data_IF_172068893522
#
_entry.id   IF_172068893522
#
_cell.length_a   1.000
_cell.length_b   1.000
_cell.length_c   1.000
_cell.angle_alpha   90.00
_cell.angle_beta   90.00
_cell.angle_gamma   90.00
#
_symmetry.space_group_name_H-M   'P 1'
#
loop_
_entity.id
_entity.type
_entity.pdbx_description
1 polymer ?
#
# COMPACT_ATOMS: atom_id res chain seq x y z
N UNK A 1 -8.87 0.43 0.37
CA UNK A 1 -8.19 1.57 1.59
C UNK A 1 -7.11 0.77 1.98
N UNK A 2 -6.89 -0.66 2.60
CA UNK A 2 -5.77 -1.40 3.27
C UNK A 2 -4.28 -1.04 2.71
N UNK A 3 -5.04 -1.89 1.00
CA UNK A 3 -3.66 -2.10 0.52
C UNK A 3 -3.25 -0.49 -0.12
N UNK A 4 -3.76 0.37 -0.60
CA UNK A 4 -3.62 1.50 -1.03
C UNK A 4 -2.83 2.69 -0.29
N UNK A 5 -3.39 2.31 1.28
CA UNK A 5 -2.14 2.83 2.44
C UNK A 5 -0.86 1.93 2.50
N UNK A 6 -0.97 0.63 2.39
CA UNK A 6 -0.09 0.23 2.77
C UNK A 6 1.26 -0.16 1.33
N UNK A 7 0.35 0.22 -0.22
CA UNK A 7 1.39 0.56 -1.03
C UNK A 7 2.20 1.91 -1.17
N UNK A 8 1.57 3.16 -0.55
CA UNK A 8 2.11 4.26 -0.79
C UNK A 8 3.30 4.07 0.28
N UNK A 9 2.85 3.34 1.85
CA UNK A 9 4.10 3.40 2.54
C UNK A 9 5.42 2.54 2.90
N UNK A 10 4.98 1.14 2.46
CA UNK A 10 5.50 0.18 1.90
C UNK A 10 6.30 -0.11 0.79
N UNK A 11 5.63 0.35 0.16
CA UNK A 11 5.75 -0.18 -1.95
C UNK A 11 5.04 -0.72 -2.19
N UNK A 12 4.39 -0.70 -3.38
CA UNK A 12 3.60 -1.68 -3.99
C UNK A 12 3.82 -2.98 -4.21
N UNK A 13 5.67 -2.97 -4.71
CA UNK A 13 6.42 -4.30 -4.78
C UNK A 13 6.26 -4.93 -3.96
N UNK A 14 6.57 -4.23 -2.38
CA UNK A 14 6.49 -5.18 -1.21
C UNK A 14 5.09 -6.01 -0.91
N UNK A 15 4.14 -5.73 -1.00
CA UNK A 15 3.02 -5.47 -0.93
C UNK A 15 2.19 -6.77 -2.01
N UNK A 16 3.02 -6.44 -2.98
CA UNK A 16 2.85 -7.48 -4.42
C UNK A 16 3.55 -8.89 -4.05
N UNK A 17 4.41 -9.04 -3.28
CA UNK A 17 5.59 -9.86 -2.81
C UNK A 17 4.37 -10.34 -1.09
N UNK A 18 4.04 -10.01 -0.55
CA UNK A 18 3.23 -9.96 0.51
C UNK A 18 2.18 -10.92 0.15
N UNK A 19 1.17 -10.39 -0.70
CA UNK A 19 -0.05 -10.82 -1.20
C UNK A 19 0.43 -12.32 -1.78
N UNK A 20 1.30 -12.36 -2.77
CA UNK A 20 1.83 -14.05 -3.34
C UNK A 20 2.60 -14.77 -2.43
N UNK A 21 2.68 -14.84 -1.44
CA UNK A 21 3.41 -15.23 -0.54
C UNK A 21 2.54 -15.71 0.58
N UNK A 22 0.93 -15.34 0.59
CA UNK A 22 0.25 -15.23 1.99
C UNK A 22 0.68 -14.63 2.75
N UNK A 23 1.31 -13.58 3.04
CA UNK A 23 1.53 -12.87 4.26
C UNK A 23 2.62 -13.84 4.45
N UNK A 24 2.79 -14.84 4.16
CA UNK A 24 4.34 -14.71 4.85
C UNK A 24 5.79 -14.17 5.12
N UNK A 25 5.60 -12.81 3.73
CA UNK A 25 6.65 -12.24 3.77
C UNK A 25 7.09 -10.95 4.67
N UNK A 26 7.77 -10.76 5.56
CA UNK A 26 7.24 -10.05 6.38
C UNK A 26 8.49 -8.84 6.36
N UNK A 27 7.72 -7.88 5.34
CA UNK A 27 8.57 -6.54 4.84
C UNK A 27 8.17 -5.36 5.83
N UNK A 28 9.21 -4.41 6.26
CA UNK A 28 9.46 -3.52 7.19
C UNK A 28 9.26 -2.20 6.53
N UNK A 29 8.99 -1.03 6.90
CA UNK A 29 9.57 0.27 6.19
C UNK A 29 10.82 0.98 7.21
N UNK A 30 11.06 1.77 6.79
CA UNK A 30 12.14 2.34 7.83
C UNK A 30 11.81 2.75 9.20
N UNK A 31 10.72 2.87 9.64
CA UNK A 31 10.37 2.91 10.83
C UNK A 31 9.92 1.52 11.56
N UNK A 32 9.97 0.65 10.92
CA UNK A 32 9.55 -0.82 11.52
C UNK A 32 8.07 -1.12 11.65
N UNK A 33 7.35 -0.15 10.44
CA UNK A 33 6.18 -0.90 10.26
C UNK A 33 5.64 -1.78 9.03
N UNK A 34 5.11 -3.16 9.21
CA UNK A 34 5.03 -3.53 8.60
C UNK A 34 3.57 -3.66 7.38
N UNK A 35 4.06 -4.11 6.37
CA UNK A 35 2.92 -4.36 5.31
C UNK A 35 1.11 -4.78 5.98
N UNK A 36 1.28 -6.00 6.95
CA UNK A 36 0.30 -6.29 7.28
C UNK A 36 -0.49 -5.20 8.22
N UNK A 37 0.44 -4.68 9.14
CA UNK A 37 -0.18 -3.67 10.23
C UNK A 37 -0.67 -2.52 8.93
N UNK A 38 -0.68 -2.44 7.86
CA UNK A 38 -1.28 -1.28 7.17
C UNK A 38 -2.12 -1.74 6.56
N UNK A 39 -2.38 -3.00 6.00
CA UNK A 39 -3.43 -3.23 5.79
C UNK A 39 -4.71 -3.44 6.57
N UNK A 40 -4.03 -3.88 7.91
CA UNK A 40 -5.30 -3.83 9.36
C UNK A 40 -5.67 -2.59 9.39
N UNK A 41 -5.06 -1.34 9.43
CA UNK A 41 -4.92 -0.55 10.19
C UNK A 41 -5.62 0.20 9.73
N UNK A 42 -5.63 0.07 7.73
CA UNK A 42 -6.65 1.23 7.29
C UNK A 42 -7.61 0.27 6.26
N UNK A 43 -7.75 -0.98 6.84
CA UNK A 43 -8.77 -2.27 6.22
C UNK A 43 -10.01 -1.34 6.17
N UNK A 44 -10.67 -0.55 6.71
CA UNK A 44 -12.06 0.03 7.14
C UNK A 44 -12.46 1.67 6.47
N UNK A 45 -11.15 2.05 5.77
CA UNK A 45 -11.15 3.58 5.45
C UNK A 45 -12.13 3.34 4.24
N UNK A 46 -13.16 4.36 3.76
CA UNK A 46 -13.70 4.60 2.89
C UNK A 46 -13.61 5.14 1.37
N UNK A 47 -13.14 4.42 0.56
CA UNK A 47 -12.33 5.14 -0.80
C UNK A 47 -13.43 5.37 -1.60
N UNK A 48 -14.51 5.33 -1.63
CA UNK A 48 -15.61 5.46 -2.80
C UNK A 48 -15.24 6.90 -3.32
N UNK A 49 -15.36 8.04 -2.87
CA UNK A 49 -15.03 9.46 -2.97
C UNK A 49 -13.74 9.40 -4.00
N UNK A 50 -12.89 8.74 -4.29
CA UNK A 50 -11.47 8.81 -4.81
C UNK A 50 -11.68 8.19 -5.85
N UNK A 51 -11.92 9.21 -7.32
CA UNK A 51 -12.14 8.96 -8.60
C UNK A 51 -10.58 8.63 -8.89
N UNK A 52 -10.48 6.49 -9.51
CA UNK A 52 -9.34 5.93 -9.87
C UNK A 52 -9.03 6.99 -11.45
N UNK A 53 -7.70 7.09 -11.32
CA UNK A 53 -7.04 7.51 -12.43
C UNK A 53 -5.77 6.18 -13.58
N UNK A 54 -6.67 6.19 -14.38
CA UNK A 54 -5.69 5.08 -14.83
C UNK A 54 -4.26 5.34 -15.48
N UNK A 55 -3.49 4.52 -15.18
CA UNK A 55 -1.66 5.50 -15.81
C UNK A 55 -1.39 6.82 -15.07
N UNK A 56 -1.85 6.96 -13.80
CA UNK A 56 -1.38 8.23 -13.22
C UNK A 56 0.00 7.89 -13.16
N UNK A 57 0.22 9.12 -13.90
CA UNK A 57 1.93 9.94 -14.29
C UNK A 57 1.98 10.92 -12.88
N UNK A 58 3.07 11.02 -12.34
CA UNK A 58 3.62 12.26 -11.03
C UNK A 58 4.13 13.36 -12.37
N UNK A 59 3.47 14.04 -11.99
CA UNK A 59 3.61 15.54 -12.50
C UNK A 59 4.57 16.21 -11.87
N UNK A 60 5.74 16.00 -12.20
CA UNK A 60 6.96 16.65 -11.60
C UNK A 60 7.15 18.29 -12.04
N UNK A 61 6.81 18.76 -10.83
CA UNK A 61 7.18 20.11 -11.50
C UNK A 61 8.67 20.77 -11.12
N UNK A 62 9.00 20.73 -11.99
CA UNK A 62 10.58 21.71 -11.71
C UNK A 62 10.59 22.95 -11.11
#
# INVERSE_FOLDING_TARGET
SGILAAAHLAGPGNVRKFLRTGGDYAYEDANGVSVRYYLRKFSGYDTSHIIPVKNAKVKFRA
#
